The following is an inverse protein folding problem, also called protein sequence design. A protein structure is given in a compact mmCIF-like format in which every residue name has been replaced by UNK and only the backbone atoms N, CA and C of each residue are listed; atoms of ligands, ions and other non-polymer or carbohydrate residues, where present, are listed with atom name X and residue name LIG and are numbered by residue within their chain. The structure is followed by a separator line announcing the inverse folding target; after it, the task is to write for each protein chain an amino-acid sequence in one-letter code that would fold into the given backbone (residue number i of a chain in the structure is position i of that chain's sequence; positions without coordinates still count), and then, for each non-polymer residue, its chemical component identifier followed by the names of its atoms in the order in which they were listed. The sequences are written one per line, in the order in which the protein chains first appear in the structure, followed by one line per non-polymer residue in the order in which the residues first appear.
data_IF_491219746906
#
_entry.id   IF_491219746906
#
_cell.length_a   1.000
_cell.length_b   1.000
_cell.length_c   1.000
_cell.angle_alpha   90.00
_cell.angle_beta   90.00
_cell.angle_gamma   90.00
#
_symmetry.space_group_name_H-M   'P 1'
#
loop_
_entity.id
_entity.type
_entity.pdbx_description
1 polymer ?
#
# COMPACT_ATOMS: atom_id res chain seq x y z
N UNK A 1 4.86 -6.91 12.73
CA UNK A 1 5.09 -5.11 12.47
C UNK A 1 6.46 -4.69 12.89
N UNK A 2 7.19 -4.21 11.91
CA UNK A 2 7.80 -3.62 11.92
C UNK A 2 8.22 -1.50 12.40
N UNK A 3 8.88 -0.74 12.85
CA UNK A 3 8.81 0.42 13.03
C UNK A 3 8.90 0.90 11.92
N UNK A 4 9.12 0.71 10.83
CA UNK A 4 9.04 1.15 9.52
C UNK A 4 7.77 1.72 9.06
N UNK A 5 7.20 0.60 9.37
CA UNK A 5 5.43 0.24 8.80
C UNK A 5 4.62 1.02 9.82
N UNK A 6 5.09 1.00 10.88
CA UNK A 6 4.46 2.93 11.73
C UNK A 6 4.35 3.85 11.57
N UNK A 7 5.81 4.50 11.07
CA UNK A 7 5.65 5.41 10.31
C UNK A 7 5.86 5.86 8.89
N UNK A 8 5.58 4.92 8.40
CA UNK A 8 4.63 5.30 6.80
C UNK A 8 3.19 5.22 7.39
N UNK A 9 2.46 4.65 7.96
CA UNK A 9 1.23 4.77 8.59
C UNK A 9 1.22 6.26 8.73
N UNK A 10 2.13 6.49 10.03
CA UNK A 10 2.16 8.00 10.41
C UNK A 10 1.98 9.05 9.19
N UNK A 11 2.77 8.89 8.27
CA UNK A 11 3.02 10.02 7.03
C UNK A 11 2.21 9.93 6.33
N UNK A 12 0.93 8.42 6.24
CA UNK A 12 0.56 8.68 5.25
C UNK A 12 -1.33 9.40 6.43
N UNK A 13 -1.36 8.84 7.45
CA UNK A 13 -2.49 9.92 7.99
C UNK A 13 -2.35 11.32 8.14
N UNK A 14 -1.09 11.46 8.05
CA UNK A 14 -0.69 13.01 8.07
C UNK A 14 -1.35 14.05 6.80
N UNK A 15 -0.73 12.97 5.85
CA UNK A 15 -1.33 13.24 4.71
C UNK A 15 -2.35 13.23 4.19
N UNK A 16 -3.82 12.56 4.64
CA UNK A 16 -5.13 12.84 4.20
C UNK A 16 -5.59 12.90 5.50
N UNK A 17 -5.13 14.02 6.76
CA UNK A 17 -6.11 14.47 7.36
C UNK A 17 -6.33 15.92 6.30
N UNK A 18 -7.51 15.86 7.00
CA UNK A 18 -8.32 17.48 6.33
C UNK A 18 -7.67 18.44 6.64
N UNK A 19 -7.82 19.84 5.97
CA UNK A 19 -7.06 20.71 6.30
C UNK A 19 -7.45 21.49 7.55
N UNK A 20 -6.43 22.10 8.47
CA UNK A 20 -6.69 21.94 9.88
C UNK A 20 -6.03 21.79 11.56
N UNK A 21 -5.81 22.21 12.30
CA UNK A 21 -5.19 21.54 13.33
C UNK A 21 -5.86 20.54 13.96
N UNK A 22 -5.26 19.61 14.68
CA UNK A 22 -5.93 18.40 15.20
C UNK A 22 -5.08 18.05 16.87
N UNK A 23 -5.75 18.21 17.81
CA UNK A 23 -5.34 18.47 18.84
C UNK A 23 -5.49 17.10 19.57
N UNK A 24 -4.42 15.95 19.60
CA UNK A 24 -4.13 14.61 19.98
C UNK A 24 -3.73 14.33 21.30
N UNK A 25 -4.43 13.89 22.01
CA UNK A 25 -3.84 13.60 23.37
C UNK A 25 -2.77 12.05 23.07
N UNK A 26 -1.53 12.48 24.53
CA UNK A 26 -1.04 11.45 24.27
C UNK A 26 -1.91 10.41 25.06
N UNK A 27 -1.18 8.95 24.96
CA UNK A 27 -1.90 7.62 25.37
C UNK A 27 -2.03 7.89 26.71
N UNK A 28 -1.41 8.26 27.36
CA UNK A 28 -1.54 8.80 28.91
C UNK A 28 -2.26 10.01 29.22
N UNK A 29 -2.58 10.84 28.91
CA UNK A 29 -3.63 11.85 28.68
C UNK A 29 -2.30 13.18 29.77
N UNK A 30 -1.28 12.88 29.44
CA UNK A 30 -0.46 14.09 30.00
C UNK A 30 -0.10 15.02 29.19
N UNK A 31 0.12 15.16 27.80
CA UNK A 31 0.72 15.86 26.77
C UNK A 31 -0.65 15.83 25.66
N UNK A 32 -0.84 17.18 24.92
CA UNK A 32 -1.33 17.21 23.86
C UNK A 32 -0.11 17.64 22.59
N UNK A 33 -1.20 17.05 21.44
CA UNK A 33 0.39 17.41 20.29
C UNK A 33 -0.65 17.63 19.37
N UNK A 34 -0.60 19.04 18.99
CA UNK A 34 -1.15 19.70 17.97
C UNK A 34 -0.41 19.38 16.69
N UNK A 35 -1.70 19.09 15.88
CA UNK A 35 -1.03 17.98 14.36
C UNK A 35 -1.75 18.76 13.47
N UNK A 36 -1.03 18.81 12.13
CA UNK A 36 -1.40 19.65 10.88
C UNK A 36 -0.64 18.60 9.72
N UNK A 37 -1.12 19.21 8.56
CA UNK A 37 -0.56 18.62 7.27
C UNK A 37 0.36 19.67 6.81
N UNK A 38 1.74 19.41 7.14
CA UNK A 38 2.77 19.80 7.06
C UNK A 38 4.30 19.18 6.59
N UNK A 39 4.80 19.86 5.76
CA UNK A 39 6.14 18.95 5.22
C UNK A 39 6.81 18.24 6.21
N UNK A 40 7.23 19.12 7.57
CA UNK A 40 7.90 18.77 8.51
C UNK A 40 7.17 17.72 9.25
N UNK A 41 5.67 17.52 9.33
CA UNK A 41 5.30 15.82 9.86
C UNK A 41 5.60 14.67 9.32
N UNK A 42 5.22 14.86 7.67
CA UNK A 42 4.89 13.90 6.84
C UNK A 42 6.47 13.68 6.33
N UNK A 43 7.37 14.04 6.97
CA UNK A 43 8.97 14.12 6.79
C UNK A 43 9.36 13.17 8.10
N UNK A 44 8.92 13.23 9.19
CA UNK A 44 8.72 12.56 10.50
C UNK A 44 9.01 10.59 9.92
N UNK A 45 7.63 10.71 9.11
CA UNK A 45 7.43 9.39 8.92
C UNK A 45 8.45 8.68 7.63
N UNK A 46 8.31 10.02 6.77
CA UNK A 46 9.20 9.04 5.36
C UNK A 46 11.01 9.18 5.43
N UNK A 47 11.57 10.53 5.86
CA UNK A 47 12.49 10.59 6.28
C UNK A 47 13.87 9.58 6.99
N UNK A 48 13.13 9.00 7.56
CA UNK A 48 14.12 8.04 8.30
C UNK A 48 13.80 6.75 8.02
N UNK A 49 12.74 6.07 7.50
CA UNK A 49 12.63 5.31 6.52
C UNK A 49 13.79 5.28 5.20
N UNK A 50 13.95 6.05 4.52
CA UNK A 50 14.48 6.38 2.87
C UNK A 50 16.04 6.37 4.08
N UNK A 51 16.45 7.18 4.67
CA UNK A 51 17.80 7.54 5.30
C UNK A 51 18.59 6.41 5.31
N UNK A 52 18.00 5.42 5.99
CA UNK A 52 17.95 4.23 6.38
C UNK A 52 18.26 3.05 5.75
N UNK A 53 17.51 3.12 4.20
CA UNK A 53 17.92 2.57 2.76
C UNK A 53 19.33 3.02 2.12
N UNK A 54 19.61 4.00 2.43
CA UNK A 54 20.85 5.36 2.13
C UNK A 54 20.02 5.85 0.56
N UNK A 55 18.69 6.43 0.33
CA UNK A 55 18.27 6.83 -0.44
C UNK A 55 17.84 8.33 0.18
N UNK A 56 18.24 9.41 -0.98
CA UNK A 56 18.01 10.88 -0.27
C UNK A 56 16.58 10.91 0.23
N UNK A 57 16.03 12.10 1.11
CA UNK A 57 14.73 12.23 0.89
C UNK A 57 13.82 12.91 -0.10
N UNK A 58 12.64 12.89 0.04
CA UNK A 58 11.69 13.51 -1.08
C UNK A 58 12.36 14.93 -0.82
N UNK A 59 12.11 15.44 -2.22
CA UNK A 59 12.08 17.19 -2.11
C UNK A 59 10.90 17.49 -2.23
N UNK A 60 10.75 18.83 -1.46
CA UNK A 60 9.55 19.88 -0.99
C UNK A 60 8.70 19.81 -1.84
N UNK A 61 8.68 20.07 -3.19
CA UNK A 61 7.54 19.58 -3.90
C UNK A 61 6.40 18.38 -3.77
N UNK A 62 7.51 17.14 -3.80
CA UNK A 62 6.99 16.24 -3.83
C UNK A 62 5.37 15.94 -1.95
N UNK A 63 6.05 16.64 -1.31
CA UNK A 63 5.33 16.94 0.21
C UNK A 63 4.34 17.90 0.02
N UNK A 64 4.79 19.13 -0.60
CA UNK A 64 3.68 19.95 -0.95
C UNK A 64 2.32 19.45 -1.86
N UNK A 65 2.16 18.69 -2.64
CA UNK A 65 1.07 18.28 -3.05
C UNK A 65 0.48 16.97 -2.78
N UNK A 66 -0.25 17.47 -2.36
CA UNK A 66 -1.32 16.00 -1.59
C UNK A 66 -1.37 14.34 -2.57
N UNK A 67 -1.84 14.55 -3.86
CA UNK A 67 -1.93 13.84 -4.33
C UNK A 67 -0.69 13.20 -4.79
N UNK A 68 -0.20 13.82 -5.18
CA UNK A 68 1.86 13.74 -5.95
C UNK A 68 2.15 12.76 -4.54
N UNK A 69 2.57 13.41 -3.55
CA UNK A 69 2.76 12.75 -2.52
C UNK A 69 2.06 11.08 -1.48
N UNK A 70 0.93 11.17 -2.06
CA UNK A 70 0.20 9.84 -1.88
C UNK A 70 0.82 8.91 -3.11
N UNK A 71 0.94 9.27 -4.18
CA UNK A 71 1.16 8.31 -5.00
C UNK A 71 2.99 7.56 -4.42
N UNK A 72 3.98 8.42 -3.83
CA UNK A 72 5.18 8.33 -4.00
C UNK A 72 5.11 7.54 -2.51
N UNK A 73 4.36 8.19 -2.02
CA UNK A 73 4.22 6.83 -0.03
C UNK A 73 3.69 5.62 -0.51
N UNK A 74 2.48 5.56 -1.71
CA UNK A 74 2.34 4.15 -1.61
C UNK A 74 3.72 3.47 -1.95
N UNK A 75 3.98 3.87 -3.10
CA UNK A 75 5.25 3.40 -3.70
C UNK A 75 6.51 2.87 -2.29
N UNK A 76 6.80 3.88 -2.16
CA UNK A 76 7.66 3.55 -0.44
C UNK A 76 7.51 2.44 0.04
N UNK A 77 5.70 2.59 1.22
CA UNK A 77 5.63 1.48 1.07
C UNK A 77 5.29 0.12 0.52
N UNK A 78 5.42 -0.05 -1.03
CA UNK A 78 5.46 -1.27 -1.41
C UNK A 78 6.87 -1.81 -1.33
N UNK A 79 7.93 -0.90 -1.65
CA UNK A 79 9.13 -1.41 -1.83
C UNK A 79 10.17 -1.47 -0.32
N UNK A 80 9.46 -0.87 0.73
CA UNK A 80 9.81 -0.83 1.96
C UNK A 80 9.15 -1.67 2.64
N UNK A 81 7.86 -2.60 1.99
CA UNK A 81 7.67 -3.57 3.00
C UNK A 81 7.27 -4.90 2.11
N UNK A 82 8.11 -4.87 0.81
CA UNK A 82 8.48 -6.18 -0.30
C UNK A 82 8.18 -7.57 0.60
N UNK A 83 7.61 -8.25 0.18
CA UNK A 83 7.32 -9.97 0.94
C UNK A 83 7.01 -9.98 2.05
N UNK A 84 6.71 -8.90 3.12
CA UNK A 84 5.43 -8.86 4.11
C UNK A 84 3.76 -9.04 4.21
N UNK A 85 3.62 -9.35 2.73
CA UNK A 85 2.30 -9.82 3.21
C UNK A 85 1.75 -8.30 3.22
N UNK A 86 2.56 -6.93 3.18
CA UNK A 86 1.72 -5.97 3.42
C UNK A 86 0.69 -5.49 2.45
N UNK A 87 1.61 -5.62 0.70
CA UNK A 87 0.89 -5.26 -0.44
C UNK A 87 -0.59 -5.62 -0.45
N UNK A 88 -1.54 -6.95 -0.13
CA UNK A 88 -2.85 -7.16 -0.46
C UNK A 88 -3.53 -6.54 0.43
N UNK A 89 -3.47 -6.12 1.85
CA UNK A 89 -3.88 -5.25 2.22
C UNK A 89 -4.08 -3.56 1.80
N UNK A 90 -2.82 -3.18 1.81
CA UNK A 90 -2.84 -1.34 1.39
C UNK A 90 -3.51 -1.28 -0.39
N UNK A 91 -3.73 -2.53 -1.18
CA UNK A 91 -4.43 -2.12 -2.54
C UNK A 91 -5.45 -2.20 -2.09
N UNK A 92 -5.89 -2.79 -1.06
CA UNK A 92 -7.89 -2.79 -0.92
C UNK A 92 -8.17 -1.81 -0.08
N UNK A 93 -7.33 -1.44 0.88
CA UNK A 93 -7.90 0.11 1.65
C UNK A 93 -7.62 0.60 0.92
N UNK A 94 -6.61 1.37 -0.33
CA UNK A 94 -6.95 2.18 -1.03
C UNK A 94 -7.96 2.15 -2.14
N UNK A 95 -8.51 0.81 -2.40
CA UNK A 95 -9.46 0.58 -3.26
C UNK A 95 -8.40 0.25 -4.66
N UNK A 96 -7.25 0.43 -4.73
CA UNK A 96 -6.32 0.45 -5.60
C UNK A 96 -6.44 -1.05 -6.67
N UNK A 97 -7.11 -2.09 -6.03
CA UNK A 97 -6.57 -3.35 -6.17
C UNK A 97 -7.66 -3.69 -7.43
N UNK A 98 -8.44 -3.00 -7.99
CA UNK A 98 -8.60 -3.18 -9.36
C UNK A 98 -7.93 -3.16 -10.98
N UNK A 99 -7.28 -1.97 -10.45
CA UNK A 99 -6.19 -1.54 -11.34
C UNK A 99 -4.88 -2.32 -11.35
N UNK A 100 -4.42 -2.05 -10.13
CA UNK A 100 -3.06 -3.10 -9.50
C UNK A 100 -2.98 -4.17 -9.97
N UNK A 101 -4.17 -5.28 -9.46
CA UNK A 101 -4.13 -6.84 -9.82
C UNK A 101 -4.77 -6.87 -11.19
N UNK A 102 -4.82 -6.27 -11.87
CA UNK A 102 -5.39 -6.45 -13.55
C UNK A 102 -3.55 -5.75 -14.36
N UNK A 103 -3.10 -5.35 -13.67
CA UNK A 103 -1.66 -5.22 -14.18
C UNK A 103 -0.96 -6.22 -14.90
N UNK A 104 0.04 -6.29 -16.26
CA UNK A 104 0.40 -7.51 -16.64
C UNK A 104 1.70 -7.68 -15.42
N UNK A 105 2.27 -8.67 -15.05
CA UNK A 105 3.47 -9.15 -14.20
C UNK A 105 4.75 -9.01 -15.12
N UNK A 106 5.82 -8.39 -15.09
CA UNK A 106 6.47 -8.02 -15.55
C UNK A 106 7.85 -8.83 -15.00
N UNK A 107 9.15 -9.42 -15.54
CA UNK A 107 10.24 -9.99 -15.28
C UNK A 107 11.38 -9.35 -15.78
N UNK A 108 12.60 -9.86 -15.58
CA UNK A 108 13.57 -9.46 -16.56
C UNK A 108 13.87 -10.29 -17.63
N UNK A 109 14.48 -10.02 -18.90
CA UNK A 109 14.69 -10.49 -19.77
C UNK A 109 15.96 -11.74 -19.34
N UNK A 110 15.62 -12.92 -19.04
CA UNK A 110 16.51 -13.94 -18.77
C UNK A 110 17.04 -14.60 -20.02
N UNK A 111 16.54 -14.40 -21.06
CA UNK A 111 16.68 -15.16 -22.49
C UNK A 111 17.65 -14.24 -23.13
N UNK A 112 18.53 -13.22 -22.43
CA UNK A 112 19.70 -12.51 -23.23
C UNK A 112 20.53 -13.16 -23.38
N UNK A 113 21.42 -12.74 -24.56
CA UNK A 113 22.70 -13.36 -24.92
C UNK A 113 23.29 -12.43 -24.27
N UNK A 114 24.68 -12.73 -24.21
CA UNK A 114 26.17 -12.21 -23.36
C UNK A 114 26.47 -10.75 -24.17
N UNK A 115 26.44 -10.93 -25.18
CA UNK A 115 26.08 -9.70 -25.94
C UNK A 115 25.24 -8.75 -25.75
N UNK A 116 24.27 -8.84 -24.73
CA UNK A 116 22.91 -8.32 -25.33
C UNK A 116 22.74 -7.76 -23.40
N UNK A 117 23.59 -7.91 -22.98
CA UNK A 117 23.33 -7.99 -21.55
C UNK A 117 22.45 -6.71 -20.72
N UNK A 118 22.46 -5.53 -21.29
CA UNK A 118 21.52 -4.45 -21.43
C UNK A 118 20.36 -4.40 -21.28
N UNK A 119 19.74 -5.30 -22.22
CA UNK A 119 18.45 -5.96 -22.73
C UNK A 119 17.87 -6.85 -20.98
N UNK A 120 18.54 -7.04 -19.80
CA UNK A 120 18.09 -7.68 -19.13
C UNK A 120 17.38 -6.74 -18.16
N UNK A 121 17.29 -5.82 -18.16
CA UNK A 121 16.71 -4.81 -17.66
C UNK A 121 15.70 -4.40 -18.45
N UNK A 122 15.41 -4.92 -19.62
CA UNK A 122 14.36 -4.72 -20.24
C UNK A 122 13.58 -5.44 -19.35
N UNK A 123 11.96 -4.97 -19.66
CA UNK A 123 10.91 -5.49 -18.25
C UNK A 123 9.98 -5.77 -19.78
N UNK A 124 9.87 -7.54 -19.36
CA UNK A 124 9.17 -8.29 -20.39
C UNK A 124 8.06 -9.05 -19.89
N UNK A 125 6.97 -8.99 -20.33
CA UNK A 125 5.42 -9.42 -19.64
C UNK A 125 5.35 -11.08 -19.26
N UNK A 126 5.34 -11.78 -18.16
CA UNK A 126 5.74 -13.17 -17.69
C UNK A 126 4.31 -13.65 -18.65
N UNK A 127 4.10 -14.49 -19.10
CA UNK A 127 2.63 -14.90 -19.41
C UNK A 127 1.80 -16.05 -18.67
N UNK A 128 0.58 -15.58 -18.89
CA UNK A 128 -0.80 -16.39 -17.74
C UNK A 128 -0.09 -16.03 -16.10
N UNK A 129 0.55 -14.49 -15.72
CA UNK A 129 0.36 -13.90 -14.55
C UNK A 129 -0.59 -12.80 -14.16
N UNK A 130 -1.04 -12.69 -14.96
CA UNK A 130 -2.26 -11.37 -14.74
C UNK A 130 -3.34 -11.99 -13.74
N UNK A 131 -3.27 -11.57 -12.65
CA UNK A 131 -4.74 -11.89 -11.40
C UNK A 131 -5.61 -10.63 -12.34
N UNK A 132 -6.38 -11.41 -12.45
CA UNK A 132 -7.95 -10.83 -12.67
C UNK A 132 -8.95 -10.35 -10.83
N UNK A 133 -8.87 -9.39 -10.96
CA UNK A 133 -9.92 -8.57 -9.54
C UNK A 133 -10.95 -8.24 -10.31
N UNK A 134 -12.28 -9.14 -9.64
CA UNK A 134 -13.53 -8.78 -9.75
C UNK A 134 -14.15 -7.97 -8.17
N UNK A 135 -15.57 -7.59 -8.08
CA UNK A 135 -15.98 -6.94 -7.40
C UNK A 135 -16.40 -7.50 -5.76
N UNK A 136 -16.43 -8.73 -5.87
CA UNK A 136 -16.79 -9.74 -5.41
C UNK A 136 -14.99 -10.00 -4.64
N UNK A 137 -14.26 -9.69 -4.76
CA UNK A 137 -12.53 -10.11 -4.20
C UNK A 137 -12.37 -8.69 -3.21
N UNK A 138 -13.33 -7.59 -3.35
CA UNK A 138 -12.96 -6.98 -2.02
C UNK A 138 -13.23 -7.85 -0.30
N UNK A 139 -14.02 -8.56 -0.72
CA UNK A 139 -14.12 -9.53 0.78
C UNK A 139 -14.10 -10.80 0.11
N UNK A 140 -13.53 -11.88 1.28
CA UNK A 140 -13.50 -12.79 1.33
C UNK A 140 -14.93 -13.42 0.84
N UNK A 141 -15.43 -14.46 0.57
CA UNK A 141 -16.44 -15.42 1.19
C UNK A 141 -16.40 -16.68 2.53
N UNK A 142 -17.41 -16.29 3.20
CA UNK A 142 -18.04 -16.74 4.02
C UNK A 142 -18.40 -18.37 3.71
N UNK A 143 -17.33 -19.18 4.59
CA UNK A 143 -17.11 -20.48 4.38
C UNK A 143 -18.86 -21.53 4.45
N UNK A 144 -18.57 -22.47 3.37
CA UNK A 144 -19.68 -22.99 3.42
C UNK A 144 -20.71 -23.83 4.73
N UNK A 145 -19.16 -24.28 5.69
CA UNK A 145 -19.43 -24.85 6.92
C UNK A 145 -20.33 -24.17 7.73
N UNK A 146 -19.92 -22.71 7.73
CA UNK A 146 -20.33 -21.48 8.89
C UNK A 146 -21.83 -20.86 8.43
N UNK A 147 -21.83 -20.88 6.75
CA UNK A 147 -23.56 -20.52 6.63
C UNK A 147 -24.50 -21.66 6.71
N UNK A 148 -24.34 -22.72 6.67
CA UNK A 148 -24.98 -23.88 7.30
C UNK A 148 -24.76 -24.14 8.73
N UNK A 149 -24.11 -23.49 9.98
CA UNK A 149 -24.25 -23.25 11.32
C UNK A 149 -25.09 -22.30 11.68
N UNK A 150 -25.38 -21.03 10.53
CA UNK A 150 -25.91 -20.00 11.31
C UNK A 150 -26.20 -19.42 9.87
N UNK A 151 -28.33 -19.85 10.30
CA UNK A 151 -28.28 -19.55 9.17
C UNK A 151 -29.04 -17.83 8.79
N UNK A 152 -28.49 -17.30 10.05
CA UNK A 152 -29.03 -15.99 10.25
C UNK A 152 -27.94 -15.20 9.25
N UNK A 153 -26.62 -15.69 8.78
CA UNK A 153 -25.50 -15.38 7.90
C UNK A 153 -26.17 -15.27 6.56
N UNK A 154 -25.62 -14.50 5.51
CA UNK A 154 -25.83 -14.34 4.57
C UNK A 154 -24.39 -14.00 3.91
N UNK A 155 -24.32 -14.63 1.89
CA UNK A 155 -23.29 -14.65 1.82
C UNK A 155 -22.50 -13.20 1.56
N UNK A 156 -20.96 -13.02 1.37
CA UNK A 156 -20.75 -11.66 0.83
C UNK A 156 -21.25 -11.39 -0.71
N UNK A 157 -21.46 -10.48 -1.07
CA UNK A 157 -21.59 -9.86 -2.49
C UNK A 157 -21.14 -10.51 -3.73
N UNK A 158 -21.41 -10.70 -4.37
CA UNK A 158 -21.12 -11.87 -5.46
C UNK A 158 -20.38 -13.17 -5.06
N UNK A 159 -20.30 -13.48 -4.26
CA UNK A 159 -20.11 -15.04 -3.98
C UNK A 159 -21.47 -16.17 -3.79
N UNK A 160 -21.50 -17.20 -4.44
CA UNK A 160 -22.31 -18.14 -4.42
C UNK A 160 -22.14 -19.26 -3.48
N UNK A 161 -22.82 -19.96 -3.39
CA UNK A 161 -22.61 -21.20 -1.76
C UNK A 161 -21.65 -22.14 -2.78
N UNK A 162 -21.35 -22.07 -4.37
CA UNK A 162 -20.77 -22.80 -5.15
C UNK A 162 -19.29 -22.51 -5.20
N UNK A 163 -18.87 -21.32 -4.62
CA UNK A 163 -17.28 -20.32 -5.22
C UNK A 163 -16.79 -21.00 -3.96
#
# INVERSE_FOLDING_TARGET
IRYADILLMYAEAINEVSEGTYDIPSWDGTKTHSIHRSVAEMRKGIKPVRMRAGVPDFDNNIYADKDVFRIYLKRERQIELMGEGKRYYDIRRWKDARVEEAMPVYGCNTLMTESDREMFHTPIAVWNLSATFSDKMWFWPISHGELKRNKRLTQNPGWTYND
#
